data_IF_065188487275
#
_entry.id   IF_065188487275
#
_cell.length_a   1.000
_cell.length_b   1.000
_cell.length_c   1.000
_cell.angle_alpha   90.00
_cell.angle_beta   90.00
_cell.angle_gamma   90.00
#
_symmetry.space_group_name_H-M   'P 1'
#
loop_
_entity.id
_entity.type
_entity.pdbx_description
1 polymer ?
#
# COMPACT_ATOMS: atom_id res chain seq x y z
N UNK A 1 28.16 87.23 12.25
CA UNK A 1 27.48 86.36 11.48
C UNK A 1 26.49 85.51 12.25
N UNK A 2 25.13 85.89 12.51
CA UNK A 2 24.19 85.56 13.33
C UNK A 2 24.08 84.27 13.21
N UNK A 3 23.86 83.73 14.23
CA UNK A 3 23.39 82.41 14.73
C UNK A 3 22.13 82.27 15.46
N UNK A 4 21.05 82.04 14.67
CA UNK A 4 19.55 82.01 15.85
C UNK A 4 19.56 80.53 16.54
N UNK A 5 20.55 80.80 17.36
CA UNK A 5 19.78 79.76 18.36
C UNK A 5 18.11 80.09 18.71
N UNK A 6 16.98 79.21 17.96
CA UNK A 6 15.34 79.18 18.12
C UNK A 6 15.48 78.00 19.50
N UNK A 7 15.44 78.69 20.81
CA UNK A 7 14.97 78.15 21.95
C UNK A 7 13.28 77.29 21.94
N UNK A 8 13.45 76.54 21.52
CA UNK A 8 12.19 75.38 21.16
C UNK A 8 11.27 75.28 22.51
N UNK A 9 10.26 75.98 22.83
CA UNK A 9 8.93 75.96 23.43
C UNK A 9 8.76 75.16 24.04
N UNK A 10 8.27 74.53 25.51
CA UNK A 10 8.01 73.33 25.61
C UNK A 10 6.85 72.71 25.25
N UNK A 11 5.63 73.55 24.84
CA UNK A 11 4.83 73.32 24.20
C UNK A 11 5.22 72.71 22.45
N UNK A 12 5.98 72.95 22.29
CA UNK A 12 6.48 72.32 20.68
C UNK A 12 7.00 70.84 21.11
N UNK A 13 7.91 71.37 22.71
CA UNK A 13 8.63 69.64 22.59
C UNK A 13 7.48 68.27 22.60
N UNK A 14 6.33 68.73 23.99
CA UNK A 14 5.08 68.27 23.63
C UNK A 14 4.24 67.46 22.75
N UNK A 15 4.07 68.23 21.72
CA UNK A 15 3.78 68.01 20.44
C UNK A 15 4.98 67.43 19.26
N UNK A 16 5.61 67.38 19.48
CA UNK A 16 6.86 66.43 18.62
C UNK A 16 7.24 65.10 19.77
N UNK A 17 7.07 65.17 20.58
CA UNK A 17 7.04 63.78 21.28
C UNK A 17 5.97 63.05 20.94
N UNK A 18 4.60 63.44 21.20
CA UNK A 18 3.53 63.15 20.69
C UNK A 18 3.35 62.51 19.35
N UNK A 19 3.38 63.38 18.54
CA UNK A 19 3.80 62.93 16.97
C UNK A 19 4.46 61.85 16.70
N UNK A 20 5.71 61.77 17.46
CA UNK A 20 6.51 60.56 17.73
C UNK A 20 6.29 59.11 18.14
N UNK A 21 5.35 59.20 19.08
CA UNK A 21 4.40 58.04 19.99
C UNK A 21 3.44 57.50 18.78
N UNK A 22 2.88 58.05 18.19
CA UNK A 22 1.35 58.19 17.28
C UNK A 22 2.41 57.30 15.85
N UNK A 23 3.44 57.82 15.68
CA UNK A 23 3.67 57.03 14.48
C UNK A 23 4.60 55.92 15.01
N UNK A 24 5.48 55.72 16.04
CA UNK A 24 5.79 54.31 16.29
C UNK A 24 4.52 53.40 16.77
N UNK A 25 3.62 53.69 17.67
CA UNK A 25 2.62 52.87 17.61
C UNK A 25 1.41 52.33 16.31
N UNK A 26 1.53 53.40 15.44
CA UNK A 26 0.91 53.32 14.02
C UNK A 26 1.23 52.15 12.95
N UNK A 27 3.02 52.37 12.94
CA UNK A 27 3.17 51.22 12.15
C UNK A 27 3.50 50.12 13.34
N UNK A 28 3.71 49.82 14.52
CA UNK A 28 3.91 48.58 15.21
C UNK A 28 2.70 47.69 15.19
N UNK A 29 0.82 48.69 15.11
CA UNK A 29 0.20 47.85 14.94
C UNK A 29 -0.12 47.05 13.47
N UNK A 30 0.81 48.30 12.46
CA UNK A 30 0.52 47.69 10.70
C UNK A 30 1.09 46.37 10.31
N UNK A 31 2.22 46.57 11.21
CA UNK A 31 3.08 45.20 11.10
C UNK A 31 2.91 43.88 11.86
N UNK A 32 1.83 44.09 13.46
CA UNK A 32 1.39 42.97 13.91
C UNK A 32 0.11 42.34 12.90
N UNK A 33 -0.41 43.41 12.08
CA UNK A 33 -1.44 43.05 11.46
C UNK A 33 -1.26 42.40 10.41
N UNK A 34 -0.39 42.63 9.76
CA UNK A 34 0.31 42.25 8.29
C UNK A 34 1.13 40.74 8.39
N UNK A 35 1.95 40.71 10.03
CA UNK A 35 2.31 39.08 9.91
C UNK A 35 1.14 38.21 10.15
N UNK A 36 -0.34 38.40 10.87
CA UNK A 36 -0.96 37.77 11.09
C UNK A 36 -1.48 37.01 9.67
N UNK A 37 -2.04 37.69 8.58
CA UNK A 37 -2.36 37.66 7.85
C UNK A 37 -1.79 36.26 6.81
N UNK A 38 -0.21 36.09 6.82
CA UNK A 38 0.88 35.77 6.29
C UNK A 38 0.67 35.02 6.79
N UNK A 39 0.79 34.60 7.95
CA UNK A 39 0.90 32.76 8.72
C UNK A 39 -0.35 31.54 8.29
N UNK A 40 -1.70 32.69 8.42
CA UNK A 40 -2.55 31.52 7.66
C UNK A 40 -2.44 30.65 6.19
N UNK A 41 -1.65 31.95 5.17
CA UNK A 41 -1.30 31.35 3.86
C UNK A 41 -0.50 30.19 3.68
N UNK A 42 0.51 30.93 4.74
CA UNK A 42 1.52 29.34 4.44
C UNK A 42 1.00 28.20 5.05
N UNK A 43 0.03 28.32 6.14
CA UNK A 43 -0.29 27.12 6.86
C UNK A 43 -1.12 26.41 5.62
N UNK A 44 -2.30 27.22 4.91
CA UNK A 44 -3.13 26.50 3.86
C UNK A 44 -2.09 26.02 3.11
N UNK A 45 -1.01 26.78 2.60
CA UNK A 45 0.26 25.93 1.21
C UNK A 45 0.80 24.79 1.84
N UNK A 46 1.07 25.00 2.75
CA UNK A 46 1.41 23.81 3.64
C UNK A 46 0.69 22.46 3.75
N UNK A 47 -0.77 22.70 3.89
CA UNK A 47 -2.05 21.15 4.14
C UNK A 47 -2.18 21.15 2.60
N UNK A 48 -2.38 21.66 1.79
CA UNK A 48 -2.64 21.43 0.39
C UNK A 48 -1.68 20.49 -0.20
N UNK A 49 0.08 20.33 -0.39
CA UNK A 49 0.85 20.09 0.17
C UNK A 49 0.89 18.37 0.30
N UNK A 50 0.19 18.27 1.31
CA UNK A 50 0.77 17.33 2.49
C UNK A 50 -0.58 16.19 1.47
N UNK A 51 -1.95 16.61 0.88
CA UNK A 51 -2.94 16.23 1.06
C UNK A 51 -2.80 15.57 -0.58
N UNK A 52 -2.73 16.03 -1.61
CA UNK A 52 -1.46 15.67 -2.82
C UNK A 52 -1.04 14.56 -3.16
N UNK A 53 -0.22 13.95 -1.99
CA UNK A 53 0.93 13.24 -1.67
C UNK A 53 0.07 11.97 -0.97
N UNK A 54 -0.74 12.37 0.11
CA UNK A 54 -1.36 11.37 0.11
C UNK A 54 -2.75 10.69 -0.58
N UNK A 55 -3.42 11.32 -1.17
CA UNK A 55 -4.09 10.96 -2.40
C UNK A 55 -3.79 10.57 -3.34
N UNK A 56 -2.64 10.98 -3.84
CA UNK A 56 -1.90 9.81 -4.82
C UNK A 56 -1.07 8.07 -4.25
N UNK A 57 -0.73 8.82 -3.25
CA UNK A 57 -0.80 6.91 -2.12
C UNK A 57 -1.83 6.06 -2.33
N UNK A 58 -3.04 7.06 -1.79
CA UNK A 58 -4.21 6.16 -1.84
C UNK A 58 -5.13 5.85 -3.25
N UNK A 59 -4.71 6.41 -3.84
CA UNK A 59 -5.17 6.13 -5.53
C UNK A 59 -4.27 4.62 -6.00
N UNK A 60 -2.66 4.66 -5.27
CA UNK A 60 -2.20 3.63 -5.67
C UNK A 60 -2.57 2.04 -5.02
N UNK A 61 -2.82 2.78 -3.66
CA UNK A 61 -3.06 1.30 -2.60
C UNK A 61 -4.66 1.12 -3.33
N UNK A 62 -5.61 1.70 -3.72
CA UNK A 62 -6.63 1.32 -4.69
C UNK A 62 -6.77 0.55 -6.07
N UNK A 63 -5.62 0.71 -6.52
CA UNK A 63 -5.33 0.31 -7.41
C UNK A 63 -4.93 -1.46 -7.15
N UNK A 64 -4.28 -1.12 -6.49
CA UNK A 64 -3.56 -2.56 -6.05
C UNK A 64 -5.08 -3.51 -5.64
N UNK A 65 -6.17 -2.54 -5.08
CA UNK A 65 -6.95 -3.13 -4.18
C UNK A 65 -7.82 -3.64 -5.76
N UNK A 66 -7.76 -2.86 -6.44
CA UNK A 66 -8.85 -3.20 -7.46
C UNK A 66 -8.40 -3.87 -8.71
N UNK A 67 -7.21 -4.45 -8.59
CA UNK A 67 -6.78 -5.55 -10.04
C UNK A 67 -8.45 -6.16 -9.35
N UNK A 68 -8.97 -6.63 -10.06
CA UNK A 68 -9.72 -7.81 -10.18
C UNK A 68 -9.30 -8.95 -10.02
N UNK A 69 -9.65 -10.14 -8.94
CA UNK A 69 -8.46 -10.99 -8.41
C UNK A 69 -8.89 -11.68 -9.50
N UNK A 70 -6.87 -11.89 -9.84
CA UNK A 70 -6.63 -11.90 -11.39
C UNK A 70 -7.13 -13.58 -11.52
N UNK A 71 -8.20 -13.56 -12.44
CA UNK A 71 -9.06 -15.09 -12.87
C UNK A 71 -8.11 -15.93 -13.16
N UNK A 72 -6.75 -15.89 -12.82
CA UNK A 72 -6.23 -17.64 -12.44
C UNK A 72 -7.77 -18.20 -11.99
N UNK A 73 -8.82 -18.76 -13.09
CA UNK A 73 -9.23 -19.91 -12.61
C UNK A 73 -8.17 -21.03 -12.44
N UNK A 74 -7.94 -21.19 -11.23
CA UNK A 74 -6.66 -22.21 -10.69
C UNK A 74 -7.55 -23.38 -11.51
N UNK A 75 -6.78 -23.92 -12.42
CA UNK A 75 -6.86 -24.73 -13.99
C UNK A 75 -6.68 -26.00 -12.66
N UNK A 76 -7.77 -26.88 -12.36
CA UNK A 76 -8.00 -28.27 -11.29
C UNK A 76 -8.54 -29.06 -11.98
N UNK A 77 -7.87 -29.96 -11.85
CA UNK A 77 -8.39 -31.14 -12.50
C UNK A 77 -8.52 -32.51 -11.06
N UNK A 78 -9.50 -33.43 -10.74
CA UNK A 78 -9.68 -34.49 -10.01
C UNK A 78 -8.89 -35.71 -10.67
N UNK A 79 -8.72 -36.03 -11.94
CA UNK A 79 -8.19 -37.16 -12.67
C UNK A 79 -6.69 -37.46 -11.68
N UNK A 80 -6.79 -38.91 -11.64
CA UNK A 80 -5.51 -39.67 -10.58
C UNK A 80 -5.48 -38.61 -9.19
N UNK A 81 -6.25 -38.18 -8.35
CA UNK A 81 -7.01 -37.63 -6.80
C UNK A 81 -7.73 -38.25 -6.44
N UNK A 82 -7.55 -38.61 -5.17
CA UNK A 82 -8.31 -39.42 -4.54
C UNK A 82 -8.11 -38.48 -2.33
N UNK A 83 -9.22 -38.64 -1.83
CA UNK A 83 -8.85 -38.33 -0.55
C UNK A 83 -9.06 -36.58 -0.07
N UNK A 84 -9.58 -36.72 1.31
CA UNK A 84 -10.01 -35.02 1.73
C UNK A 84 -9.17 -34.52 2.21
N UNK A 85 -9.08 -33.23 2.44
CA UNK A 85 -8.22 -32.13 2.94
C UNK A 85 -8.90 -31.06 3.24
N UNK A 86 -8.27 -30.30 4.04
CA UNK A 86 -8.34 -28.96 5.12
C UNK A 86 -7.17 -28.20 4.44
N UNK A 87 -5.62 -28.65 4.31
CA UNK A 87 -4.72 -28.05 4.13
C UNK A 87 -3.79 -28.62 2.70
N UNK A 88 -3.18 -27.88 2.56
CA UNK A 88 -2.33 -28.28 0.94
C UNK A 88 -1.17 -29.45 1.68
N UNK A 89 -0.93 -29.46 3.27
CA UNK A 89 0.50 -30.44 2.93
C UNK A 89 -0.27 -31.91 3.43
N UNK A 90 -1.46 -31.79 3.65
CA UNK A 90 -1.90 -33.04 3.45
C UNK A 90 -2.33 -33.89 2.53
N UNK A 91 -2.17 -33.41 1.32
CA UNK A 91 -2.02 -34.04 -0.10
C UNK A 91 -0.24 -34.03 -0.05
N UNK A 92 -0.20 -35.61 -1.35
CA UNK A 92 1.07 -35.51 -1.62
C UNK A 92 0.87 -36.68 -2.86
N UNK A 93 1.67 -36.77 -3.57
CA UNK A 93 1.69 -37.19 -4.92
C UNK A 93 2.26 -38.67 -4.54
N UNK A 94 1.47 -39.42 -4.63
CA UNK A 94 2.25 -40.94 -4.37
C UNK A 94 1.94 -42.20 -5.53
N UNK A 95 3.15 -43.05 -5.41
CA UNK A 95 3.02 -44.13 -6.61
C UNK A 95 3.84 -43.52 -7.41
N UNK A 96 5.34 -42.78 -7.75
CA UNK A 96 5.64 -42.31 -8.61
C UNK A 96 6.43 -43.06 -9.86
N UNK A 97 5.58 -43.48 -10.60
CA UNK A 97 5.81 -44.04 -11.77
C UNK A 97 6.91 -43.15 -12.88
N UNK A 98 7.74 -43.40 -14.14
CA UNK A 98 8.17 -42.84 -14.99
C UNK A 98 7.30 -41.74 -15.81
N UNK A 99 7.12 -40.77 -15.04
CA UNK A 99 5.85 -40.02 -15.52
C UNK A 99 4.31 -40.49 -15.76
N UNK A 100 3.90 -40.85 -14.62
CA UNK A 100 2.81 -40.78 -13.79
C UNK A 100 1.75 -41.67 -14.60
N UNK A 101 2.22 -42.62 -14.81
CA UNK A 101 1.00 -44.22 -15.28
C UNK A 101 0.10 -44.81 -14.54
N UNK A 102 0.62 -44.51 -12.98
CA UNK A 102 0.67 -44.90 -11.84
C UNK A 102 0.37 -44.52 -10.91
N UNK A 103 1.00 -42.89 -10.77
CA UNK A 103 0.62 -42.13 -9.68
C UNK A 103 -0.79 -41.69 -9.56
N UNK A 104 -0.82 -40.99 -7.69
CA UNK A 104 -2.16 -40.77 -7.33
C UNK A 104 -1.92 -39.49 -6.63
N UNK A 105 -2.50 -38.12 -6.82
CA UNK A 105 -2.41 -37.40 -5.67
C UNK A 105 -3.64 -37.65 -4.22
N UNK A 106 -3.25 -37.60 -3.54
CA UNK A 106 -3.79 -38.71 -2.20
C UNK A 106 -3.17 -38.03 -1.44
N UNK A 107 -4.16 -38.34 0.10
CA UNK A 107 -3.68 -38.12 1.40
C UNK A 107 -3.63 -39.51 2.15
N UNK A 108 -3.41 -40.41 1.51
CA UNK A 108 -3.25 -41.89 1.63
C UNK A 108 -2.41 -42.41 0.84
N UNK A 109 -0.55 -41.94 1.20
CA UNK A 109 0.59 -41.72 -0.06
C UNK A 109 0.20 -43.65 0.37
N UNK A 110 0.56 -44.33 1.66
CA UNK A 110 0.92 -45.90 1.77
C UNK A 110 -0.35 -46.41 1.06
N UNK A 111 -1.16 -46.74 0.77
CA UNK A 111 -1.71 -47.76 -0.51
C UNK A 111 -1.08 -47.73 -1.65
N UNK A 112 -0.22 -46.65 -2.01
CA UNK A 112 0.39 -46.88 -3.34
C UNK A 112 1.22 -47.85 -3.58
N UNK A 113 2.23 -47.80 -2.37
CA UNK A 113 3.53 -48.73 -2.43
C UNK A 113 4.21 -48.13 -3.72
N UNK A 114 5.37 -49.05 -3.46
CA UNK A 114 6.17 -49.05 -4.58
C UNK A 114 6.01 -49.30 -5.77
N UNK A 115 6.23 -48.63 -7.13
CA UNK A 115 5.32 -49.22 -8.43
C UNK A 115 6.54 -49.61 -9.04
N UNK A 116 6.89 -50.72 -9.42
CA UNK A 116 7.93 -50.90 -10.75
C UNK A 116 8.05 -51.28 -11.62
N UNK A 117 6.54 -51.11 -12.26
CA UNK A 117 6.18 -50.66 -13.52
C UNK A 117 6.02 -49.08 -14.02
N UNK A 118 6.95 -48.89 -14.87
CA UNK A 118 7.45 -47.77 -15.90
C UNK A 118 6.24 -47.11 -17.19
N UNK A 119 5.32 -47.03 -16.56
CA UNK A 119 4.51 -47.09 -17.77
C UNK A 119 4.40 -45.09 -17.62
N UNK A 120 4.62 -45.00 -19.19
CA UNK A 120 4.95 -42.73 -19.63
C UNK A 120 3.35 -42.60 -19.85
N UNK A 121 2.72 -41.53 -19.00
CA UNK A 121 1.16 -41.00 -19.59
C UNK A 121 1.77 -39.58 -19.94
N UNK A 122 1.72 -39.36 -21.37
CA UNK A 122 2.02 -37.88 -21.20
C UNK A 122 0.77 -36.50 -20.87
N UNK A 123 -0.67 -37.51 -20.69
CA UNK A 123 -1.97 -37.06 -20.20
C UNK A 123 -2.11 -36.91 -18.66
N UNK A 124 -1.01 -37.32 -18.18
CA UNK A 124 -0.93 -37.29 -16.77
C UNK A 124 -0.70 -35.70 -15.97
N UNK A 125 -1.33 -35.34 -14.94
CA UNK A 125 -1.60 -33.93 -14.43
C UNK A 125 0.16 -33.24 -14.60
N UNK A 126 1.04 -34.18 -13.72
CA UNK A 126 1.89 -33.57 -13.41
C UNK A 126 3.03 -33.59 -14.69
N UNK A 127 2.80 -34.30 -16.08
CA UNK A 127 3.66 -33.78 -16.91
C UNK A 127 3.27 -32.58 -17.82
N UNK A 128 1.60 -32.15 -17.00
CA UNK A 128 1.06 -31.05 -17.88
C UNK A 128 1.64 -29.56 -17.17
N UNK A 129 2.52 -30.08 -16.01
CA UNK A 129 2.52 -28.50 -15.47
C UNK A 129 2.01 -28.36 -13.31
N UNK A 130 0.90 -29.44 -13.65
CA UNK A 130 0.03 -29.22 -12.36
C UNK A 130 1.15 -29.54 -11.07
N UNK A 131 0.37 -29.09 -10.30
CA UNK A 131 1.09 -29.49 -8.53
C UNK A 131 -0.14 -30.34 -8.01
N UNK A 132 -0.08 -31.68 -7.24
CA UNK A 132 -0.57 -31.98 -6.52
C UNK A 132 -0.83 -31.17 -5.36
N UNK A 133 -1.94 -31.21 -4.27
CA UNK A 133 -2.54 -30.40 -3.47
C UNK A 133 -3.78 -30.14 -3.12
N UNK A 134 -3.99 -29.36 -2.01
CA UNK A 134 -5.10 -29.37 -1.52
C UNK A 134 -6.15 -28.56 -2.38
N UNK A 135 -7.49 -29.02 -2.48
CA UNK A 135 -8.56 -28.17 -3.58
C UNK A 135 -9.45 -27.38 -2.53
N UNK A 136 -9.31 -26.33 -1.68
CA UNK A 136 -9.52 -26.25 -0.39
C UNK A 136 -11.15 -25.67 -0.41
N UNK A 137 -11.89 -25.29 -1.96
CA UNK A 137 -12.87 -24.78 -2.16
C UNK A 137 -13.88 -26.05 -1.76
N UNK A 138 -13.19 -27.54 -2.50
CA UNK A 138 -14.22 -28.65 -2.39
C UNK A 138 -13.70 -29.88 -1.62
N UNK A 139 -12.92 -29.54 -0.55
CA UNK A 139 -12.15 -30.22 0.79
C UNK A 139 -11.36 -31.59 0.05
N UNK A 140 -10.30 -31.56 -1.08
CA UNK A 140 -10.26 -32.80 -1.71
C UNK A 140 -8.98 -32.89 -2.23
N UNK A 141 -8.19 -34.03 -1.99
CA UNK A 141 -6.75 -33.31 -3.13
C UNK A 141 -6.98 -33.73 -4.54
N UNK A 142 -6.22 -32.68 -4.90
CA UNK A 142 -6.39 -32.33 -6.85
C UNK A 142 -5.27 -31.50 -7.07
N UNK A 143 -5.36 -31.88 -8.23
CA UNK A 143 -4.32 -31.35 -9.34
C UNK A 143 -4.55 -29.59 -9.63
N UNK A 144 -3.98 -28.99 -9.38
CA UNK A 144 -4.31 -27.10 -10.02
C UNK A 144 -2.61 -26.68 -10.40
N UNK A 145 -2.85 -25.63 -11.29
CA UNK A 145 -1.92 -25.41 -12.26
C UNK A 145 -2.20 -23.68 -11.80
#
# INVERSE_FOLDING_TARGET
MSKLTKVVGSHDLINLLGAALLVILSSGMFFYVVQEQNTEAVLWQAGKYRSEAIHRHLQQLQKTQNLPPKNTSLETTFDYSEGNCTYDSQCTWAGEGCGGGHGMCTNQPEKYGDISTCDYNFNFPSNNGYTCGCISTLGKCGWRK
#
